data_IF_081486331639
#
_entry.id   IF_081486331639
#
_cell.length_a   1.000
_cell.length_b   1.000
_cell.length_c   1.000
_cell.angle_alpha   90.00
_cell.angle_beta   90.00
_cell.angle_gamma   90.00
#
_symmetry.space_group_name_H-M   'P 1'
#
loop_
_entity.id
_entity.type
_entity.pdbx_description
1 polymer ?
#
# COMPACT_ATOMS: atom_id res chain seq x y z
N UNK A 1 9.62 14.42 -3.00
CA UNK A 1 11.44 14.76 -3.08
C UNK A 1 12.11 15.62 -3.96
N UNK A 2 11.90 15.34 -5.00
CA UNK A 2 12.78 15.68 -6.55
C UNK A 2 12.17 17.22 -6.38
N UNK A 3 11.16 18.53 -5.75
CA UNK A 3 11.29 19.56 -5.99
C UNK A 3 12.47 20.47 -4.87
N UNK A 4 12.75 20.26 -3.96
CA UNK A 4 13.51 20.38 -2.71
C UNK A 4 14.95 20.02 -2.67
N UNK A 5 15.09 19.39 -3.60
CA UNK A 5 16.58 18.13 -3.31
C UNK A 5 17.12 18.52 -4.71
N UNK A 6 16.81 19.68 -5.12
CA UNK A 6 17.27 19.56 -6.94
C UNK A 6 18.44 20.39 -7.05
N UNK A 7 18.66 21.63 -6.33
CA UNK A 7 19.77 22.30 -5.73
C UNK A 7 21.12 22.26 -4.77
N UNK A 8 20.79 21.09 -4.08
CA UNK A 8 21.35 20.55 -2.55
C UNK A 8 21.94 19.15 -2.88
N UNK A 9 23.36 19.02 -2.20
CA UNK A 9 23.65 17.59 -1.74
C UNK A 9 22.99 17.04 -0.58
N UNK A 10 21.83 16.05 -1.40
CA UNK A 10 20.87 15.44 -0.37
C UNK A 10 21.40 13.97 0.27
N UNK A 11 21.51 13.56 1.17
CA UNK A 11 21.92 12.57 1.89
C UNK A 11 20.43 11.84 2.72
N UNK A 12 19.89 10.69 1.91
CA UNK A 12 18.24 10.42 2.43
C UNK A 12 18.90 8.43 2.83
N UNK A 13 18.42 8.31 3.98
CA UNK A 13 18.69 7.00 4.80
C UNK A 13 17.46 6.70 5.10
N UNK A 14 16.81 5.36 4.39
CA UNK A 14 15.66 4.95 4.46
C UNK A 14 15.67 3.85 4.74
N UNK A 15 14.63 3.05 5.43
CA UNK A 15 14.15 2.25 5.32
C UNK A 15 13.34 1.03 4.26
N UNK A 16 12.71 2.06 3.59
CA UNK A 16 11.93 1.41 1.86
C UNK A 16 12.71 2.25 0.74
N UNK A 17 12.58 0.67 0.11
CA UNK A 17 13.47 1.19 -1.18
C UNK A 17 12.15 1.93 -1.90
N UNK A 18 11.26 2.17 -1.86
CA UNK A 18 10.43 2.88 -2.55
C UNK A 18 11.06 4.59 -2.89
N UNK A 19 11.55 4.78 -1.85
CA UNK A 19 12.10 6.46 -1.28
C UNK A 19 13.86 6.66 -1.87
N UNK A 20 14.83 5.44 -2.21
CA UNK A 20 15.92 5.92 -2.12
C UNK A 20 15.87 5.27 -4.02
N UNK A 21 15.24 4.96 -4.35
CA UNK A 21 14.74 4.29 -6.16
C UNK A 21 15.25 5.48 -6.79
N UNK A 22 14.95 6.82 -6.83
CA UNK A 22 14.61 7.77 -7.53
C UNK A 22 16.13 8.72 -7.02
N UNK A 23 17.15 8.12 -6.17
CA UNK A 23 18.66 8.77 -5.94
C UNK A 23 19.15 8.18 -7.10
N UNK A 24 20.08 9.83 -7.44
CA UNK A 24 21.09 9.30 -8.15
C UNK A 24 21.88 8.11 -7.98
N UNK A 25 22.27 8.30 -6.74
CA UNK A 25 23.57 7.14 -5.98
C UNK A 25 22.91 6.50 -4.82
N UNK A 26 22.84 5.10 -5.34
CA UNK A 26 22.56 4.39 -3.62
C UNK A 26 23.65 3.86 -2.92
N UNK A 27 23.85 3.85 -2.14
CA UNK A 27 24.77 3.39 -0.81
C UNK A 27 24.22 1.99 -0.09
N UNK A 28 24.59 1.14 -0.30
CA UNK A 28 24.53 -0.41 0.25
C UNK A 28 25.47 -0.68 1.23
N UNK A 29 24.85 -0.35 2.80
CA UNK A 29 25.68 -0.58 3.78
C UNK A 29 25.40 -1.98 4.77
N UNK A 30 26.55 -2.93 4.95
CA UNK A 30 26.41 -4.07 5.55
C UNK A 30 28.04 -3.92 6.69
N UNK A 31 27.57 -4.82 7.83
CA UNK A 31 28.87 -4.67 8.32
C UNK A 31 29.18 -3.10 8.93
N UNK A 32 28.53 -2.23 8.90
CA UNK A 32 29.25 -0.84 8.89
C UNK A 32 30.30 -0.40 7.52
N UNK A 33 30.25 -1.49 6.28
CA UNK A 33 31.03 -1.28 5.39
C UNK A 33 30.38 -1.01 3.98
N UNK A 34 30.27 -0.10 3.16
CA UNK A 34 29.60 -0.26 2.26
C UNK A 34 30.09 -1.41 1.53
N UNK A 35 28.87 -2.30 1.05
CA UNK A 35 29.11 -3.34 0.18
C UNK A 35 28.97 -3.36 -1.62
N UNK A 36 27.95 -2.51 -1.73
CA UNK A 36 27.66 -1.63 -3.32
C UNK A 36 27.17 -0.16 -3.47
N UNK A 37 27.38 -0.38 -4.47
CA UNK A 37 27.48 1.23 -4.63
C UNK A 37 26.84 1.22 -6.43
N UNK A 38 25.76 2.45 -6.31
CA UNK A 38 25.35 2.42 -7.94
C UNK A 38 23.86 2.81 -8.25
N UNK A 39 24.03 3.18 -9.41
CA UNK A 39 22.07 3.54 -9.44
C UNK A 39 21.10 2.26 -9.22
N UNK A 40 19.56 2.77 -8.76
CA UNK A 40 18.77 1.47 -8.73
C UNK A 40 18.87 0.36 -10.42
N UNK A 41 19.02 0.62 -11.29
CA UNK A 41 19.09 -0.15 -12.61
C UNK A 41 19.92 -0.82 -12.09
N UNK A 42 21.25 -0.26 -12.14
CA UNK A 42 23.00 -0.91 -12.26
C UNK A 42 22.82 -1.98 -11.09
N UNK A 43 22.48 -1.58 -9.67
CA UNK A 43 22.04 -2.22 -8.74
C UNK A 43 21.02 -3.87 -8.77
N UNK A 44 20.01 -3.48 -9.33
CA UNK A 44 19.15 -4.69 -9.77
C UNK A 44 19.88 -5.34 -11.04
N UNK A 45 20.58 -5.00 -11.50
CA UNK A 45 21.34 -5.96 -12.39
C UNK A 45 22.52 -6.88 -11.72
N UNK A 46 23.04 -5.98 -11.12
CA UNK A 46 24.28 -7.07 -10.33
C UNK A 46 23.43 -8.19 -9.76
N UNK A 47 21.99 -7.96 -9.03
CA UNK A 47 21.73 -8.87 -8.18
C UNK A 47 21.88 -9.07 -7.20
N UNK A 48 22.94 -7.87 -6.22
CA UNK A 48 23.33 -8.36 -4.93
C UNK A 48 22.38 -8.40 -3.97
N UNK A 49 22.96 -7.91 -2.66
CA UNK A 49 22.28 -7.38 -1.52
C UNK A 49 21.04 -6.13 -1.67
N UNK A 50 21.54 -5.32 -2.21
CA UNK A 50 20.61 -4.43 -2.96
C UNK A 50 18.78 -5.55 -3.22
N UNK A 51 19.12 -5.92 -4.61
CA UNK A 51 18.25 -6.55 -5.14
C UNK A 51 17.64 -7.94 -4.28
N UNK A 52 18.03 -8.31 -3.16
CA UNK A 52 17.13 -9.24 -2.40
C UNK A 52 16.52 -8.44 -1.52
N UNK A 53 17.26 -7.54 -0.97
CA UNK A 53 16.23 -6.46 -0.46
C UNK A 53 14.71 -5.76 -0.89
N UNK A 54 15.18 -5.27 -2.36
CA UNK A 54 14.31 -4.67 -3.26
C UNK A 54 12.98 -6.39 -3.59
N UNK A 55 13.54 -7.20 -3.53
CA UNK A 55 12.44 -8.33 -4.09
C UNK A 55 11.48 -8.48 -2.66
N UNK A 56 12.13 -8.28 -1.84
CA UNK A 56 11.37 -8.73 -0.35
C UNK A 56 10.77 -8.22 -0.17
N UNK A 57 10.70 -6.14 0.12
CA UNK A 57 9.53 -5.41 -0.09
C UNK A 57 8.83 -5.27 -1.09
N UNK A 58 9.11 -5.57 -2.18
CA UNK A 58 7.78 -5.49 -3.43
C UNK A 58 7.04 -7.20 -3.33
N UNK A 59 7.68 -8.57 -2.55
CA UNK A 59 6.70 -9.21 -1.89
C UNK A 59 5.91 -8.78 -0.56
N UNK A 60 6.24 -8.15 0.18
CA UNK A 60 5.62 -7.50 1.40
C UNK A 60 4.32 -6.44 0.73
N UNK A 61 4.74 -5.60 0.21
CA UNK A 61 3.70 -4.53 -0.46
C UNK A 61 2.75 -5.22 -1.73
N UNK A 62 3.07 -6.12 -2.04
CA UNK A 62 2.21 -6.63 -2.93
C UNK A 62 1.33 -7.90 -2.29
N UNK A 63 1.75 -8.31 -0.83
CA UNK A 63 0.86 -9.42 -0.04
C UNK A 63 -0.18 -7.97 0.65
N UNK A 64 -0.09 -7.63 1.06
CA UNK A 64 -0.79 -6.44 1.96
C UNK A 64 -1.64 -5.84 0.77
N UNK A 65 -1.61 -5.88 -0.36
CA UNK A 65 -2.29 -5.16 -1.43
C UNK A 65 -3.83 -6.33 -1.66
N UNK A 66 -3.30 -7.53 -1.52
CA UNK A 66 -3.77 -9.05 -1.94
C UNK A 66 -4.88 -8.82 -0.60
N UNK A 67 -4.75 -8.43 0.88
CA UNK A 67 -5.18 -8.85 1.90
C UNK A 67 -6.16 -8.00 2.00
N UNK A 68 -5.74 -6.38 1.22
CA UNK A 68 -6.80 -5.62 1.60
C UNK A 68 -8.23 -5.61 -0.07
N UNK A 69 -7.72 -6.13 -0.87
CA UNK A 69 -8.50 -6.35 -1.97
C UNK A 69 -9.58 -7.43 -1.47
N UNK A 70 -9.12 -8.61 -0.92
CA UNK A 70 -9.86 -9.82 -0.24
C UNK A 70 -10.88 -9.30 0.87
N UNK A 71 -10.39 -8.43 1.93
CA UNK A 71 -10.86 -8.15 3.14
C UNK A 71 -12.24 -6.72 2.07
N UNK A 72 -12.10 -6.40 1.43
CA UNK A 72 -12.74 -4.98 0.75
C UNK A 72 -14.08 -5.55 -0.30
N UNK A 73 -13.49 -6.78 -0.86
CA UNK A 73 -14.43 -7.50 -1.41
C UNK A 73 -15.68 -8.82 -0.44
N UNK A 74 -14.68 -8.54 0.88
CA UNK A 74 -15.84 -9.38 1.66
C UNK A 74 -16.74 -8.36 2.57
N UNK A 75 -16.36 -7.58 2.79
CA UNK A 75 -17.26 -6.22 3.02
C UNK A 75 -18.21 -5.48 1.86
N UNK A 76 -17.83 -5.73 0.59
CA UNK A 76 -19.24 -5.79 -0.41
C UNK A 76 -20.37 -6.78 -0.64
N UNK A 77 -19.67 -7.88 -0.34
CA UNK A 77 -20.60 -9.54 -0.05
C UNK A 77 -21.59 -8.79 0.75
N UNK A 78 -21.03 -9.04 2.01
CA UNK A 78 -21.71 -8.85 3.58
C UNK A 78 -22.99 -7.47 3.15
N UNK A 79 -22.37 -6.65 2.80
CA UNK A 79 -23.47 -5.22 2.52
C UNK A 79 -24.37 -5.58 1.55
N UNK A 80 -24.21 -6.39 0.27
CA UNK A 80 -24.98 -6.83 -0.82
C UNK A 80 -26.40 -7.93 0.00
N UNK A 81 -25.56 -9.03 1.15
CA UNK A 81 -26.51 -9.51 1.45
C UNK A 81 -28.12 -8.76 2.13
N UNK A 82 -27.56 -8.24 2.83
CA UNK A 82 -28.51 -6.98 3.94
C UNK A 82 -29.54 -6.43 2.59
N UNK A 83 -30.23 -7.07 2.12
CA UNK A 83 -30.88 -6.24 1.15
C UNK A 83 -32.26 -5.31 2.25
N UNK A 84 -33.07 -4.51 2.17
CA UNK A 84 -33.66 -3.90 3.30
C UNK A 84 -34.83 -4.60 3.74
N UNK A 85 -35.00 -4.89 5.10
CA UNK A 85 -36.03 -5.66 5.23
C UNK A 85 -37.21 -5.37 4.69
N UNK A 86 -37.61 -5.83 3.78
CA UNK A 86 -39.58 -6.01 3.54
C UNK A 86 -40.17 -6.37 4.84
N UNK A 87 -40.57 -5.45 5.40
CA UNK A 87 -41.74 -5.87 5.94
C UNK A 87 -42.31 -5.44 7.60
N UNK A 88 -42.79 -3.87 7.58
CA UNK A 88 -43.99 -4.47 8.39
C UNK A 88 -44.82 -3.69 7.59
N UNK A 89 -45.95 -3.74 7.33
CA UNK A 89 -47.29 -2.87 6.87
C UNK A 89 -47.73 -2.82 7.90
N UNK A 90 -48.18 -1.43 7.90
CA UNK A 90 -49.40 -1.06 9.26
C UNK A 90 -50.51 -1.41 8.94
N UNK A 91 -50.92 -2.65 9.66
CA UNK A 91 -52.38 -2.97 9.42
C UNK A 91 -52.93 -2.15 9.40
N UNK A 92 -54.28 -1.69 8.66
CA UNK A 92 -55.55 -0.79 8.69
C UNK A 92 -56.43 -1.64 10.07
N UNK A 93 -56.24 -0.46 10.93
CA UNK A 93 -57.09 -0.33 12.18
C UNK A 93 -58.42 0.84 11.42
N UNK A 94 -59.60 0.71 11.18
CA UNK A 94 -60.27 1.61 10.88
C UNK A 94 -61.17 1.32 12.66
N UNK A 95 -61.27 2.73 12.86
CA UNK A 95 -62.39 3.16 13.98
C UNK A 95 -62.31 4.73 13.86
N UNK A 96 -63.30 5.49 13.79
CA UNK A 96 -64.67 5.75 13.42
C UNK A 96 -64.86 7.00 14.10
N UNK A 97 -65.42 8.14 13.64
CA UNK A 97 -66.48 8.88 14.47
C UNK A 97 -66.10 9.99 14.80
N UNK A 98 -66.08 11.23 13.93
CA UNK A 98 -66.40 12.78 13.49
C UNK A 98 -67.10 13.44 15.22
N UNK A 99 -67.25 14.33 15.73
CA UNK A 99 -67.94 15.26 14.07
C UNK A 99 -66.30 16.57 14.42
#
# INVERSE_FOLDING_TARGET
MRGVMRERTSIVVAHRISTVKDADEILVLDDGRIVERGSHRDLLEHGGLYAQMYRRQLLEEELEVDEEREEHSKRLKAESEEGPPLGMRPRLGGIGGEP
#
